data_IF_707009909818
#
_entry.id   IF_707009909818
#
_cell.length_a   1.000
_cell.length_b   1.000
_cell.length_c   1.000
_cell.angle_alpha   90.00
_cell.angle_beta   90.00
_cell.angle_gamma   90.00
#
_symmetry.space_group_name_H-M   'P 1'
#
loop_
_entity.id
_entity.type
_entity.pdbx_description
1 polymer ?
#
# COMPACT_ATOMS: atom_id res chain seq x y z
N UNK A 1 9.17 -2.51 4.60
CA UNK A 1 8.59 -3.56 4.72
C UNK A 1 9.65 -4.92 4.03
N UNK A 2 10.79 -5.32 5.19
CA UNK A 2 11.41 -6.38 4.82
C UNK A 2 10.10 -7.78 5.53
N UNK A 3 11.28 -8.48 4.92
CA UNK A 3 10.09 -9.90 5.29
C UNK A 3 9.71 -10.10 6.35
N UNK A 4 10.14 -9.93 7.32
CA UNK A 4 10.08 -9.63 9.31
C UNK A 4 8.94 -8.61 9.41
N UNK A 5 8.49 -7.56 8.54
CA UNK A 5 7.12 -7.11 8.74
C UNK A 5 6.15 -7.55 8.49
N UNK A 6 6.27 -9.03 8.18
CA UNK A 6 5.06 -9.76 8.22
C UNK A 6 4.90 -10.57 9.48
N UNK A 7 3.32 -10.31 9.86
CA UNK A 7 3.13 -11.86 10.72
C UNK A 7 2.51 -12.61 9.77
N UNK A 8 2.62 -13.95 10.22
CA UNK A 8 1.79 -14.62 9.49
C UNK A 8 0.94 -15.60 10.82
N UNK A 9 -0.06 -15.52 10.90
CA UNK A 9 -1.11 -16.03 12.36
C UNK A 9 -1.93 -17.44 11.54
N UNK A 10 -1.75 -18.38 12.44
CA UNK A 10 -2.52 -19.53 11.97
C UNK A 10 -2.67 -20.25 13.14
N UNK A 11 -4.42 -19.59 13.21
CA UNK A 11 -5.48 -20.13 14.52
C UNK A 11 -5.60 -21.43 14.57
N UNK A 12 -5.53 -22.32 13.58
CA UNK A 12 -6.99 -23.60 13.53
C UNK A 12 -5.90 -25.08 12.96
N UNK A 13 -4.31 -24.83 13.19
CA UNK A 13 -3.57 -25.80 13.09
C UNK A 13 -3.64 -26.54 14.54
N UNK A 14 -3.94 -25.89 15.44
CA UNK A 14 -3.41 -26.49 17.07
C UNK A 14 -4.04 -28.12 17.23
N UNK A 15 -3.31 -28.94 17.63
CA UNK A 15 -4.07 -30.25 18.30
C UNK A 15 -3.72 -30.57 19.94
N UNK A 16 -3.40 -29.47 20.34
CA UNK A 16 -2.95 -29.63 22.16
C UNK A 16 -4.29 -29.80 22.26
N UNK A 17 -4.46 -31.03 23.44
CA UNK A 17 -6.13 -30.52 24.28
C UNK A 17 -4.97 -30.02 25.87
N UNK A 18 -5.90 -28.69 26.14
CA UNK A 18 -5.40 -28.30 27.24
C UNK A 18 -5.43 -29.08 28.75
N UNK A 19 -4.27 -29.26 29.35
CA UNK A 19 -4.50 -30.64 30.48
C UNK A 19 -5.60 -30.28 31.49
N UNK A 20 -6.69 -29.26 31.38
CA UNK A 20 -7.93 -29.12 32.69
C UNK A 20 -8.83 -30.04 31.98
N UNK A 21 -8.32 -30.45 30.73
CA UNK A 21 -9.73 -31.09 29.95
C UNK A 21 -9.68 -32.68 29.73
N UNK A 22 -9.99 -32.98 30.79
CA UNK A 22 -9.88 -35.45 30.34
C UNK A 22 -10.53 -34.87 29.15
N UNK A 23 -9.27 -36.42 28.30
CA UNK A 23 -9.78 -36.96 27.09
C UNK A 23 -10.99 -37.68 27.28
N UNK A 24 -11.34 -38.60 28.57
CA UNK A 24 -12.72 -39.06 28.54
C UNK A 24 -13.84 -38.55 29.20
N UNK A 25 -13.75 -37.28 29.22
CA UNK A 25 -15.00 -36.18 29.01
C UNK A 25 -15.26 -35.61 27.47
N UNK A 26 -14.77 -36.16 26.51
CA UNK A 26 -14.72 -35.81 25.40
C UNK A 26 -15.17 -37.16 24.56
N UNK A 27 -16.37 -36.36 23.44
CA UNK A 27 -17.80 -37.34 22.86
C UNK A 27 -17.07 -38.39 22.39
N UNK A 28 -17.75 -39.68 22.08
CA UNK A 28 -17.22 -40.69 21.65
C UNK A 28 -17.12 -40.32 19.76
N UNK A 29 -17.79 -39.26 19.53
CA UNK A 29 -17.57 -38.79 17.68
C UNK A 29 -16.54 -37.16 17.93
N UNK A 30 -15.53 -37.13 19.24
CA UNK A 30 -14.69 -36.11 18.81
C UNK A 30 -13.94 -36.11 17.79
N UNK A 31 -13.11 -37.93 17.58
CA UNK A 31 -12.31 -37.86 16.38
C UNK A 31 -13.11 -37.59 15.13
N UNK A 32 -14.01 -37.66 14.80
CA UNK A 32 -14.96 -37.35 13.50
C UNK A 32 -15.10 -35.98 13.33
N UNK A 33 -15.20 -34.95 14.42
CA UNK A 33 -15.04 -33.40 14.69
C UNK A 33 -14.10 -33.11 14.10
N UNK A 34 -12.69 -33.64 14.60
CA UNK A 34 -11.45 -33.13 14.41
C UNK A 34 -10.99 -32.87 12.65
N UNK A 35 -12.10 -33.12 11.31
CA UNK A 35 -12.34 -32.92 10.35
C UNK A 35 -12.39 -31.84 9.99
N UNK A 36 -13.10 -30.87 11.11
CA UNK A 36 -13.24 -29.48 10.86
C UNK A 36 -11.79 -28.33 11.34
N UNK A 37 -10.52 -29.34 11.74
CA UNK A 37 -9.40 -28.78 11.83
C UNK A 37 -8.58 -28.18 10.99
N UNK A 38 -7.90 -27.06 11.00
CA UNK A 38 -6.89 -26.62 9.60
C UNK A 38 -6.17 -27.46 9.24
N UNK A 39 -6.21 -28.28 9.22
CA UNK A 39 -5.13 -29.35 8.74
C UNK A 39 -3.49 -29.16 8.20
N UNK A 40 -1.99 -29.18 8.78
CA UNK A 40 -1.12 -28.86 8.22
C UNK A 40 -0.89 -27.78 7.65
N UNK A 41 -2.60 -26.51 8.29
CA UNK A 41 -1.51 -24.88 7.80
C UNK A 41 -0.27 -24.47 8.55
N UNK A 42 -0.08 -24.55 9.26
CA UNK A 42 1.02 -24.44 10.03
C UNK A 42 2.59 -24.93 9.12
N UNK A 43 2.42 -25.66 8.45
CA UNK A 43 3.83 -25.96 7.44
C UNK A 43 3.27 -25.48 6.05
N UNK A 44 2.24 -25.42 5.69
CA UNK A 44 1.94 -24.30 4.71
C UNK A 44 1.89 -22.94 4.90
N UNK A 45 1.85 -22.35 5.72
CA UNK A 45 2.00 -21.06 6.15
C UNK A 45 3.45 -20.83 6.46
N UNK A 46 4.31 -21.73 6.94
CA UNK A 46 5.73 -21.26 7.19
C UNK A 46 6.72 -20.70 6.05
N UNK A 47 6.58 -19.78 6.37
CA UNK A 47 7.93 -18.50 5.27
C UNK A 47 8.85 -18.30 5.56
N UNK A 48 9.27 -18.61 7.19
CA UNK A 48 10.23 -18.20 7.95
C UNK A 48 11.89 -18.19 7.12
N UNK A 49 11.96 -19.43 6.54
CA UNK A 49 13.45 -20.03 5.43
C UNK A 49 13.06 -19.45 4.98
N UNK A 50 12.19 -18.48 4.00
CA UNK A 50 12.20 -17.96 2.57
C UNK A 50 11.91 -16.58 2.53
N UNK A 51 10.95 -15.46 3.71
CA UNK A 51 10.43 -14.21 3.63
C UNK A 51 11.25 -14.12 4.76
N UNK A 52 11.63 -14.86 5.66
CA UNK A 52 12.09 -14.36 7.35
C UNK A 52 11.21 -13.53 8.47
N UNK A 53 9.77 -13.73 7.68
CA UNK A 53 8.42 -13.24 8.83
C UNK A 53 8.60 -13.58 9.99
N UNK A 54 7.40 -13.22 11.06
CA UNK A 54 6.92 -13.95 12.49
C UNK A 54 6.32 -14.59 11.92
N UNK A 55 6.25 -15.61 13.10
CA UNK A 55 4.72 -16.70 12.64
C UNK A 55 4.33 -16.84 14.17
N UNK A 56 2.79 -16.58 14.62
CA UNK A 56 2.14 -17.40 15.52
C UNK A 56 1.37 -18.70 15.10
N UNK A 57 1.37 -19.47 15.85
CA UNK A 57 0.63 -20.82 15.91
C UNK A 57 -0.22 -21.03 16.94
N UNK A 58 -1.24 -20.68 17.06
CA UNK A 58 -2.40 -20.99 18.51
C UNK A 58 -2.06 -23.18 18.42
N UNK A 59 -1.36 -23.46 19.37
CA UNK A 59 -1.14 -24.88 19.69
C UNK A 59 -2.24 -25.53 20.16
N UNK A 60 -3.31 -25.36 20.50
CA UNK A 60 -4.55 -26.12 20.79
C UNK A 60 -5.33 -26.55 20.08
N UNK A 61 -6.65 -27.57 20.21
CA UNK A 61 -7.58 -27.79 19.13
C UNK A 61 -9.07 -26.87 18.84
N UNK A 62 -8.34 -26.29 17.91
CA UNK A 62 -9.86 -25.25 17.68
C UNK A 62 -10.96 -25.61 18.09
N UNK A 63 -11.31 -27.23 17.64
CA UNK A 63 -13.00 -27.75 18.41
C UNK A 63 -13.18 -26.89 19.89
N UNK A 64 -11.86 -27.07 20.58
CA UNK A 64 -11.94 -26.98 22.22
C UNK A 64 -11.88 -25.62 22.75
N UNK A 65 -11.02 -24.93 21.40
CA UNK A 65 -10.94 -23.16 22.16
C UNK A 65 -10.50 -23.03 20.48
N UNK A 66 -11.42 -21.80 20.50
CA UNK A 66 -11.17 -21.53 18.34
C UNK A 66 -10.90 -20.27 19.05
N UNK A 67 -9.29 -20.05 18.88
CA UNK A 67 -8.77 -18.70 18.45
C UNK A 67 -8.91 -17.74 17.83
N UNK A 68 -9.53 -18.17 16.53
CA UNK A 68 -10.17 -16.79 15.44
C UNK A 68 -12.34 -16.29 15.65
N UNK A 69 -12.39 -16.49 17.30
CA UNK A 69 -13.69 -15.80 17.89
C UNK A 69 -13.10 -15.11 19.32
N UNK A 70 -13.84 -14.06 19.72
CA UNK A 70 -13.70 -12.93 20.69
C UNK A 70 -13.68 -13.86 22.01
N UNK A 71 -12.52 -13.97 22.71
CA UNK A 71 -11.93 -14.68 24.13
C UNK A 71 -13.39 -14.06 25.36
N UNK A 72 -14.02 -12.95 24.48
CA UNK A 72 -15.38 -12.75 25.70
C UNK A 72 -16.44 -13.42 25.64
N UNK A 73 -16.59 -14.03 24.31
CA UNK A 73 -17.72 -14.54 23.47
C UNK A 73 -17.36 -16.41 24.01
N UNK A 74 -18.26 -16.79 25.12
CA UNK A 74 -17.61 -18.06 25.51
C UNK A 74 -18.36 -19.23 24.74
N UNK A 75 -18.97 -19.04 24.09
CA UNK A 75 -20.10 -20.03 23.43
C UNK A 75 -19.82 -20.12 21.98
N UNK A 76 -18.82 -19.35 21.64
CA UNK A 76 -18.13 -19.58 20.18
C UNK A 76 -16.87 -19.61 20.72
N UNK A 77 -16.26 -19.43 21.52
CA UNK A 77 -14.55 -19.64 21.65
C UNK A 77 -14.37 -20.30 22.59
N UNK A 78 -14.79 -21.23 22.94
CA UNK A 78 -14.89 -22.36 23.95
C UNK A 78 -16.33 -23.38 23.61
N UNK A 79 -16.68 -23.59 22.64
CA UNK A 79 -17.81 -24.43 22.64
C UNK A 79 -18.19 -25.78 23.25
N UNK A 80 -19.40 -25.81 23.14
CA UNK A 80 -20.12 -26.92 23.90
C UNK A 80 -20.52 -28.09 22.69
N UNK A 81 -20.70 -27.41 21.80
CA UNK A 81 -21.48 -28.32 20.09
C UNK A 81 -20.19 -27.71 19.12
N UNK A 82 -20.17 -28.31 18.17
CA UNK A 82 -19.46 -28.44 17.01
C UNK A 82 -21.03 -27.34 15.96
N UNK A 83 -20.24 -26.76 14.95
CA UNK A 83 -20.86 -25.88 14.04
C UNK A 83 -22.24 -26.66 13.45
N UNK A 84 -22.68 -27.84 13.88
CA UNK A 84 -23.48 -28.46 13.30
C UNK A 84 -24.06 -29.06 14.20
N UNK A 85 -24.38 -29.16 15.43
CA UNK A 85 -24.33 -28.96 16.70
C UNK A 85 -24.11 -30.12 17.39
N UNK A 86 -23.27 -30.67 16.73
CA UNK A 86 -22.90 -32.04 17.59
C UNK A 86 -21.87 -31.64 18.98
N UNK A 87 -22.09 -32.93 19.71
CA UNK A 87 -21.69 -32.20 21.17
C UNK A 87 -20.25 -32.38 20.95
N UNK A 88 -19.09 -31.98 21.52
CA UNK A 88 -17.74 -31.59 22.01
C UNK A 88 -17.26 -32.66 23.28
N UNK A 89 -18.22 -32.90 24.51
CA UNK A 89 -17.99 -33.37 25.63
C UNK A 89 -19.28 -34.32 25.50
N UNK A 90 -18.62 -35.65 26.18
CA UNK A 90 -19.96 -36.51 27.06
C UNK A 90 -21.20 -35.70 27.70
N UNK A 91 -22.36 -36.52 27.44
CA UNK A 91 -23.40 -35.97 28.36
C UNK A 91 -23.42 -35.88 29.97
N UNK A 92 -23.23 -35.06 30.65
CA UNK A 92 -23.15 -34.51 32.18
C UNK A 92 -21.29 -34.19 32.27
N UNK A 93 -19.91 -34.20 31.40
CA UNK A 93 -19.12 -34.11 31.64
C UNK A 93 -18.91 -32.30 30.69
N UNK A 94 -19.98 -31.93 30.16
CA UNK A 94 -19.71 -30.61 29.92
C UNK A 94 -19.38 -29.39 30.94
N UNK A 95 -18.24 -28.37 30.28
CA UNK A 95 -17.38 -27.73 31.28
C UNK A 95 -18.59 -26.65 31.72
N UNK A 96 -18.37 -26.01 33.03
CA UNK A 96 -19.07 -25.31 33.33
C UNK A 96 -18.78 -23.57 32.66
N UNK A 97 -19.64 -22.56 32.60
CA UNK A 97 -18.92 -21.33 32.16
C UNK A 97 -17.74 -20.55 32.81
N UNK A 98 -17.72 -20.95 34.08
CA UNK A 98 -16.79 -20.39 34.51
C UNK A 98 -14.99 -21.53 34.78
N UNK A 99 -15.36 -22.52 34.25
CA UNK A 99 -14.60 -23.29 33.61
C UNK A 99 -13.83 -22.81 32.23
N UNK A 100 -14.99 -22.18 31.34
CA UNK A 100 -14.77 -21.94 30.04
C UNK A 100 -14.17 -20.41 29.81
N UNK A 101 -14.80 -19.19 30.74
CA UNK A 101 -13.92 -19.00 31.06
C UNK A 101 -12.44 -18.44 31.24
N UNK A 102 -12.36 -19.02 32.27
CA UNK A 102 -11.33 -19.25 33.12
C UNK A 102 -10.16 -19.90 31.76
N UNK A 103 -10.40 -20.76 30.97
CA UNK A 103 -9.73 -21.09 29.77
C UNK A 103 -9.41 -20.28 28.69
N UNK A 104 -10.61 -19.94 28.06
CA UNK A 104 -10.28 -18.74 27.60
C UNK A 104 -9.27 -17.29 27.83
N UNK A 105 -9.66 -16.96 29.06
CA UNK A 105 -8.27 -16.23 29.56
C UNK A 105 -7.37 -16.29 29.76
N UNK A 106 -7.15 -17.97 30.17
CA UNK A 106 -5.59 -18.82 30.06
C UNK A 106 -4.97 -18.81 28.81
N UNK A 107 -5.61 -19.07 27.25
CA UNK A 107 -5.11 -19.25 26.78
C UNK A 107 -5.64 -18.68 25.48
N UNK A 108 -6.75 -17.92 24.93
CA UNK A 108 -7.06 -16.74 24.20
C UNK A 108 -6.79 -15.65 24.36
N UNK A 109 -6.69 -15.03 25.68
CA UNK A 109 -6.25 -13.55 25.22
C UNK A 109 -4.79 -13.62 25.35
N UNK A 110 -3.92 -14.62 26.16
CA UNK A 110 -2.61 -14.16 25.37
C UNK A 110 -2.29 -14.50 24.27
N UNK A 111 -2.95 -15.31 24.05
CA UNK A 111 -2.60 -15.27 21.76
C UNK A 111 -2.91 -14.05 21.45
N UNK A 112 -3.73 -13.26 21.34
CA UNK A 112 -4.03 -12.11 20.93
C UNK A 112 -3.02 -11.13 21.44
N UNK A 113 -2.84 -10.96 22.59
CA UNK A 113 -1.77 -10.14 23.13
C UNK A 113 -0.32 -10.21 22.27
N UNK A 114 -0.52 -11.84 22.05
CA UNK A 114 0.74 -11.92 21.56
C UNK A 114 0.71 -11.28 19.77
N UNK A 115 -0.07 -11.54 19.48
CA UNK A 115 -0.61 -10.60 18.00
C UNK A 115 -0.12 -9.19 18.15
N UNK A 116 -0.72 -8.65 19.12
CA UNK A 116 -0.86 -6.92 19.22
C UNK A 116 0.93 -6.80 19.48
N UNK A 117 1.54 -6.99 20.68
CA UNK A 117 3.14 -7.27 20.71
C UNK A 117 3.85 -7.27 19.76
N UNK A 118 3.35 -8.42 18.64
CA UNK A 118 3.76 -8.31 17.25
C UNK A 118 3.89 -7.22 16.37
N UNK A 119 2.64 -6.61 16.48
CA UNK A 119 2.42 -5.49 15.88
C UNK A 119 3.12 -4.27 16.50
N UNK A 120 3.34 -3.97 17.66
CA UNK A 120 4.09 -2.72 18.50
C UNK A 120 5.42 -2.92 18.13
N UNK A 121 6.46 -4.24 17.90
CA UNK A 121 7.36 -4.84 17.96
C UNK A 121 7.47 -4.38 16.30
N UNK A 122 6.90 -4.40 14.97
CA UNK A 122 7.63 -3.83 13.88
C UNK A 122 6.34 -4.64 12.89
N UNK A 123 5.71 -5.13 13.27
CA UNK A 123 5.07 -5.74 12.28
C UNK A 123 4.23 -4.89 11.44
N UNK A 124 4.07 -4.83 10.17
CA UNK A 124 3.34 -4.08 9.39
C UNK A 124 2.35 -4.54 8.57
N UNK A 125 2.09 -5.66 8.59
CA UNK A 125 1.07 -6.59 7.71
C UNK A 125 1.20 -7.95 8.42
N UNK A 126 -0.41 -8.52 8.43
CA UNK A 126 -1.13 -9.58 9.20
C UNK A 126 -1.27 -10.25 8.00
N UNK A 127 -1.32 -12.17 8.02
CA UNK A 127 -1.50 -12.70 6.90
C UNK A 127 -2.35 -14.06 7.34
N UNK A 128 -3.89 -13.87 7.74
CA UNK A 128 -4.18 -14.82 8.56
C UNK A 128 -4.78 -16.10 8.02
N UNK A 129 -3.83 -17.28 7.98
CA UNK A 129 -3.71 -18.52 7.09
C UNK A 129 -4.84 -19.52 7.61
N UNK A 130 -5.76 -19.75 6.98
CA UNK A 130 -6.52 -21.05 7.28
C UNK A 130 -6.95 -21.52 5.62
N UNK A 131 -7.16 -23.18 5.86
CA UNK A 131 -7.73 -24.05 4.97
C UNK A 131 -8.97 -24.39 4.93
N UNK A 132 -9.76 -24.79 4.24
CA UNK A 132 -11.37 -24.97 3.40
C UNK A 132 -10.99 -26.55 2.90
N UNK A 133 -12.63 -27.02 3.04
CA UNK A 133 -12.94 -28.05 1.85
C UNK A 133 -13.58 -27.13 0.75
N UNK A 134 -13.95 -28.70 -0.39
CA UNK A 134 -14.60 -27.44 -1.16
C UNK A 134 -16.48 -27.31 -0.70
N UNK A 135 -16.36 -26.09 -0.11
CA UNK A 135 -17.45 -25.43 0.34
C UNK A 135 -17.63 -23.88 0.05
N UNK A 136 -18.78 -23.55 0.60
CA UNK A 136 -19.30 -21.97 1.12
C UNK A 136 -19.03 -21.17 -0.40
N UNK A 137 -18.41 -21.63 -1.39
CA UNK A 137 -18.62 -21.23 -2.81
C UNK A 137 -16.92 -21.39 -3.17
N UNK A 138 -16.14 -21.86 -2.05
CA UNK A 138 -14.50 -21.90 -2.71
C UNK A 138 -14.77 -23.33 -3.15
N UNK A 139 -13.86 -22.95 -4.94
CA UNK A 139 -13.67 -24.42 -5.66
C UNK A 139 -12.60 -25.62 -5.30
N UNK A 140 -12.33 -26.68 -5.74
CA UNK A 140 -11.25 -27.62 -5.22
C UNK A 140 -10.11 -27.07 -5.52
N UNK A 141 -9.62 -25.88 -6.92
CA UNK A 141 -8.21 -25.39 -7.36
C UNK A 141 -8.26 -24.10 -6.74
N UNK A 142 -8.99 -23.71 -5.58
CA UNK A 142 -9.05 -22.45 -5.28
C UNK A 142 -8.17 -21.71 -3.64
N UNK A 143 -7.85 -20.48 -4.33
CA UNK A 143 -7.50 -19.58 -2.92
C UNK A 143 -8.39 -18.29 -3.17
N UNK A 144 -9.10 -18.81 -1.98
CA UNK A 144 -9.64 -17.35 -1.56
C UNK A 144 -9.51 -16.25 -0.85
N UNK A 145 -8.82 -15.04 -1.59
CA UNK A 145 -8.31 -13.64 -0.23
C UNK A 145 -9.55 -13.13 0.27
N UNK A 146 -9.49 -12.58 1.75
CA UNK A 146 -10.25 -11.99 1.99
C UNK A 146 -9.94 -10.25 2.61
N UNK A 147 -10.32 -9.34 2.32
CA UNK A 147 -9.82 -8.04 3.02
C UNK A 147 -10.68 -7.32 3.84
N UNK A 148 -12.39 -8.54 4.10
CA UNK A 148 -13.35 -7.89 4.69
C UNK A 148 -14.44 -8.62 5.60
N UNK A 149 -15.11 -8.45 6.08
CA UNK A 149 -16.55 -9.41 6.71
C UNK A 149 -17.66 -8.17 6.07
N UNK A 150 -18.61 -9.21 6.33
CA UNK A 150 -20.15 -8.79 6.50
C UNK A 150 -20.91 -10.09 7.07
N UNK A 151 -20.66 -10.01 8.40
CA UNK A 151 -21.46 -10.80 9.67
C UNK A 151 -22.68 -10.19 9.78
N UNK A 152 -23.76 -11.24 10.40
CA UNK A 152 -24.80 -10.65 11.01
C UNK A 152 -24.13 -9.69 12.53
N UNK A 153 -23.25 -10.04 12.73
CA UNK A 153 -22.89 -8.95 14.17
C UNK A 153 -22.50 -7.30 13.66
N UNK A 154 -22.34 -7.26 12.27
CA UNK A 154 -21.31 -6.23 11.63
C UNK A 154 -22.77 -4.96 11.05
N UNK A 155 -22.92 -4.09 11.77
CA UNK A 155 -23.77 -2.95 10.93
C UNK A 155 -23.33 -2.52 9.82
N UNK A 156 -22.05 -2.71 9.50
CA UNK A 156 -21.20 -2.08 8.01
C UNK A 156 -20.35 -3.15 8.10
N UNK A 157 -19.70 -2.84 6.59
CA UNK A 157 -18.69 -4.24 6.02
C UNK A 157 -17.54 -3.76 6.97
N UNK A 158 -16.70 -4.45 7.56
CA UNK A 158 -15.27 -4.05 7.83
C UNK A 158 -14.40 -4.91 7.57
N UNK A 159 -13.42 -4.15 6.95
CA UNK A 159 -12.52 -3.66 6.35
C UNK A 159 -10.84 -3.73 6.97
N UNK A 160 -10.31 -4.81 6.63
CA UNK A 160 -8.90 -5.03 7.56
C UNK A 160 -7.54 -4.62 6.74
N UNK A 161 -8.10 -4.09 5.25
CA UNK A 161 -7.14 -3.43 4.33
C UNK A 161 -7.46 -3.06 3.34
N UNK A 162 -6.68 -1.79 2.45
CA UNK A 162 -6.89 -1.26 1.39
C UNK A 162 -7.34 -2.84 0.10
N UNK A 163 -7.52 -2.61 -0.81
CA UNK A 163 -8.20 -3.74 -2.07
C UNK A 163 -6.73 -3.49 -2.46
N UNK A 164 -6.00 -2.81 -2.85
CA UNK A 164 -4.82 -2.48 -3.61
C UNK A 164 -3.80 -3.68 -2.45
N UNK A 165 -3.79 -3.76 -1.72
CA UNK A 165 -2.82 -5.07 -0.92
C UNK A 165 -3.16 -6.27 -1.43
N UNK A 166 -4.53 -6.82 -1.34
CA UNK A 166 -4.97 -8.00 -1.38
C UNK A 166 -5.18 -8.59 -3.06
N UNK A 167 -5.51 -7.36 -4.09
CA UNK A 167 -5.34 -7.37 -4.98
C UNK A 167 -3.88 -7.14 -5.95
N UNK A 168 -2.21 -6.32 -5.30
CA UNK A 168 -1.78 -7.05 -6.06
C UNK A 168 -0.85 -8.59 -5.37
N UNK A 169 -1.31 -9.15 -3.95
CA UNK A 169 -0.84 -10.37 -3.93
C UNK A 169 -1.65 -11.50 -4.39
N UNK A 170 -2.57 -10.96 -4.67
CA UNK A 170 -3.61 -11.85 -5.80
C UNK A 170 -3.28 -12.21 -7.42
N UNK A 171 -2.72 -11.13 -7.81
CA UNK A 171 -2.18 -11.10 -9.07
C UNK A 171 -0.98 -11.38 -8.99
N UNK A 172 -0.01 -11.69 -7.76
CA UNK A 172 1.27 -11.99 -7.80
C UNK A 172 1.23 -13.77 -7.49
N UNK A 173 0.17 -14.00 -7.11
CA UNK A 173 -0.26 -15.68 -6.91
C UNK A 173 -0.60 -16.08 -8.05
N UNK A 174 -1.19 -15.56 -8.82
CA UNK A 174 -2.09 -15.94 -10.12
C UNK A 174 -0.93 -15.91 -10.93
N UNK A 175 0.13 -14.76 -11.30
CA UNK A 175 1.54 -15.02 -11.65
C UNK A 175 2.22 -16.65 -11.70
N UNK A 176 2.34 -16.60 -10.51
CA UNK A 176 3.12 -18.29 -10.16
C UNK A 176 2.09 -19.68 -10.07
N UNK A 177 1.05 -19.51 -9.90
CA UNK A 177 0.37 -20.15 -9.78
C UNK A 177 -0.74 -20.57 -10.67
N UNK A 178 -0.62 -20.60 -12.00
CA UNK A 178 -1.46 -20.15 -13.32
C UNK A 178 -2.71 -21.45 -13.28
N UNK A 179 -2.66 -22.82 -12.80
CA UNK A 179 -3.61 -23.78 -12.05
C UNK A 179 -4.82 -23.50 -11.21
N UNK A 180 -3.85 -22.27 -10.41
CA UNK A 180 -5.06 -22.52 -9.24
C UNK A 180 -5.80 -20.94 -9.08
N UNK A 181 -7.29 -21.15 -9.14
CA UNK A 181 -7.93 -20.16 -8.96
C UNK A 181 -8.04 -19.80 -7.85
N UNK A 182 -7.46 -17.75 -8.03
CA UNK A 182 -7.23 -16.99 -6.98
C UNK A 182 -8.51 -16.18 -7.06
N UNK A 183 -9.13 -15.90 -6.24
CA UNK A 183 -9.97 -15.08 -5.90
C UNK A 183 -9.62 -14.18 -4.91
N UNK A 184 -10.68 -13.11 -5.03
CA UNK A 184 -10.29 -11.84 -3.78
C UNK A 184 -12.03 -11.24 -3.16
N UNK A 185 -12.45 -11.93 -2.09
CA UNK A 185 -13.78 -11.18 -1.25
C UNK A 185 -15.18 -12.62 -2.11
N UNK A 186 -14.53 -13.58 -2.87
CA UNK A 186 -15.29 -14.42 -3.57
C UNK A 186 -16.19 -15.41 -2.53
N UNK A 187 -15.95 -16.17 -1.60
CA UNK A 187 -16.34 -16.69 -1.40
C UNK A 187 -17.79 -16.07 -0.21
N UNK A 188 -18.47 -17.29 0.60
CA UNK A 188 -19.07 -16.92 1.09
C UNK A 188 -18.65 -16.67 2.62
N UNK A 189 -17.54 -16.62 2.74
CA UNK A 189 -16.22 -16.46 3.93
C UNK A 189 -16.48 -15.22 4.55
N UNK A 190 -16.69 -14.43 3.69
CA UNK A 190 -17.04 -12.89 4.01
C UNK A 190 -18.11 -12.74 4.84
N UNK A 191 -19.14 -13.72 4.86
CA UNK A 191 -20.23 -13.59 6.30
C UNK A 191 -20.13 -14.33 7.41
N UNK A 192 -18.75 -14.91 7.75
CA UNK A 192 -18.03 -15.56 8.94
C UNK A 192 -17.04 -14.20 9.42
N UNK A 193 -17.43 -14.85 10.87
CA UNK A 193 -16.99 -13.04 11.66
C UNK A 193 -15.43 -13.76 11.89
N UNK A 194 -14.31 -13.38 11.77
CA UNK A 194 -12.83 -14.03 11.80
C UNK A 194 -12.19 -13.02 12.53
N UNK A 195 -12.24 -13.30 13.87
CA UNK A 195 -11.99 -12.71 15.04
C UNK A 195 -10.80 -11.67 15.08
N UNK A 196 -9.64 -12.47 14.53
CA UNK A 196 -8.05 -11.91 14.21
C UNK A 196 -7.85 -11.02 13.61
N UNK A 197 -8.74 -11.01 12.11
CA UNK A 197 -8.23 -9.95 11.58
C UNK A 197 -9.58 -8.68 12.22
N UNK A 198 -10.79 -9.34 12.63
CA UNK A 198 -11.62 -8.12 13.26
C UNK A 198 -10.80 -7.35 14.28
N UNK A 199 -10.20 -7.75 15.20
CA UNK A 199 -9.62 -7.27 16.42
C UNK A 199 -8.23 -6.26 15.97
N UNK A 200 -7.27 -6.77 15.45
CA UNK A 200 -6.16 -6.59 15.35
C UNK A 200 -5.81 -6.11 13.65
N UNK A 201 -6.96 -5.53 12.80
CA UNK A 201 -6.97 -5.01 11.75
C UNK A 201 -6.89 -3.74 11.87
N UNK A 202 -6.17 -3.01 10.81
CA UNK A 202 -6.76 -1.53 10.23
C UNK A 202 -6.97 -1.01 8.51
N UNK A 203 -8.06 -0.76 8.52
CA UNK A 203 -8.08 -0.23 6.92
C UNK A 203 -6.91 0.64 6.74
N UNK A 204 -5.80 0.67 6.45
CA UNK A 204 -4.70 1.89 5.87
C UNK A 204 -3.83 1.08 5.35
N UNK A 205 -2.95 1.48 4.77
CA UNK A 205 -1.43 0.90 4.11
C UNK A 205 -0.48 0.71 4.89
N UNK A 206 -0.62 1.04 6.22
CA UNK A 206 0.35 0.84 7.52
C UNK A 206 -0.48 1.26 8.73
N UNK A 207 0.00 0.42 9.48
CA UNK A 207 0.00 0.17 10.92
C UNK A 207 -0.59 1.52 11.61
N UNK A 208 -1.78 1.09 12.75
CA UNK A 208 -1.86 2.55 13.92
C UNK A 208 -2.09 1.71 14.99
N UNK A 209 -1.36 2.12 15.82
CA UNK A 209 -0.86 1.96 17.20
C UNK A 209 -0.84 0.20 17.04
N UNK A 210 -1.48 -0.73 17.93
CA UNK A 210 -1.77 -2.08 18.01
C UNK A 210 -2.19 -2.64 17.11
N UNK A 211 -2.41 -2.10 15.97
CA UNK A 211 -3.12 -2.76 14.36
C UNK A 211 -2.85 -2.36 13.17
N UNK A 212 -2.47 -3.43 12.23
CA UNK A 212 -1.55 -3.45 11.09
C UNK A 212 -2.99 -3.63 9.98
N UNK A 213 -2.72 -3.54 8.72
CA UNK A 213 -3.40 -3.98 8.04
C UNK A 213 -3.02 -5.64 7.74
N UNK A 214 -4.66 -6.26 7.19
CA UNK A 214 -3.94 -7.60 7.59
C UNK A 214 -5.22 -8.07 6.46
N UNK A 215 -5.24 -9.11 5.92
CA UNK A 215 -6.30 -10.23 4.95
C UNK A 215 -6.22 -11.57 5.59
N UNK A 216 -7.44 -12.17 5.06
CA UNK A 216 -7.57 -13.85 5.02
C UNK A 216 -6.92 -14.44 4.10
N UNK A 217 -6.50 -15.77 4.07
CA UNK A 217 -6.09 -16.42 2.96
C UNK A 217 -6.78 -18.09 3.47
N UNK A 218 -8.06 -18.19 2.52
CA UNK A 218 -8.28 -19.39 2.19
C UNK A 218 -8.06 -20.98 1.92
N UNK A 219 -6.98 -21.71 1.88
CA UNK A 219 -6.62 -22.54 1.06
C UNK A 219 -7.03 -23.89 1.42
N UNK A 220 -7.94 -23.87 -0.23
CA UNK A 220 -8.18 -25.59 -0.22
C UNK A 220 -7.78 -26.57 -0.57
N UNK A 221 -7.65 -27.18 0.37
CA UNK A 221 -6.69 -28.34 1.20
C UNK A 221 -6.41 -29.52 0.03
N UNK A 222 -7.30 -29.32 -1.37
CA UNK A 222 -6.72 -30.55 -2.42
C UNK A 222 -5.87 -29.67 -2.83
N UNK A 223 -5.17 -29.01 -2.81
CA UNK A 223 -4.03 -27.90 -3.08
C UNK A 223 -3.02 -29.03 -3.10
N UNK A 224 -3.13 -28.96 -1.54
CA UNK A 224 -1.65 -29.66 -1.00
C UNK A 224 -1.80 -31.11 -0.06
N UNK A 225 -3.30 -32.00 -0.41
CA UNK A 225 -3.70 -33.19 0.42
C UNK A 225 -3.85 -33.82 -0.68
N UNK A 226 -3.65 -35.30 -0.43
CA UNK A 226 -3.43 -36.46 -2.06
C UNK A 226 -5.31 -36.80 -1.33
N UNK A 227 -5.57 -37.42 -2.55
CA UNK A 227 -7.10 -37.62 -2.46
C UNK A 227 -7.83 -38.75 -1.52
N UNK A 228 -6.79 -39.18 -0.83
CA UNK A 228 -6.88 -40.15 0.30
C UNK A 228 -6.61 -39.33 1.48
N UNK A 229 -6.50 -38.24 1.42
CA UNK A 229 -6.51 -36.75 2.90
C UNK A 229 -5.17 -37.28 3.41
N UNK A 230 -4.33 -37.43 2.87
CA UNK A 230 -2.42 -37.67 3.39
C UNK A 230 -1.99 -36.59 2.65
N UNK A 231 -1.06 -35.94 3.52
CA UNK A 231 -0.29 -34.35 3.06
C UNK A 231 0.66 -34.60 2.21
N UNK A 232 0.32 -33.51 1.09
CA UNK A 232 1.29 -33.99 0.28
C UNK A 232 2.43 -32.56 0.20
N UNK A 233 3.57 -33.31 0.34
CA UNK A 233 4.91 -32.14 1.15
C UNK A 233 5.46 -31.34 -0.12
N UNK A 234 5.57 -32.10 -1.11
CA UNK A 234 6.21 -31.17 -2.57
C UNK A 234 4.83 -30.26 -2.88
N UNK A 235 3.97 -30.90 -2.75
CA UNK A 235 2.77 -29.38 -3.00
C UNK A 235 3.04 -28.24 -1.56
N UNK A 236 2.81 -28.89 -0.10
CA UNK A 236 3.40 -27.94 0.52
C UNK A 236 4.39 -27.07 -0.08
N UNK A 237 5.47 -27.56 -0.76
CA UNK A 237 6.52 -26.83 -0.29
C UNK A 237 6.52 -25.88 -1.77
N UNK A 238 5.36 -26.26 -2.52
CA UNK A 238 5.39 -25.49 -4.01
C UNK A 238 4.53 -24.15 -3.59
N UNK A 239 3.65 -24.60 -2.85
CA UNK A 239 2.35 -23.33 -2.46
C UNK A 239 2.82 -22.05 -1.32
N UNK A 240 3.69 -22.91 -0.58
CA UNK A 240 4.46 -22.23 0.74
C UNK A 240 5.55 -20.93 0.08
N UNK A 241 6.64 -21.34 -0.82
CA UNK A 241 7.04 -20.78 -2.02
C UNK A 241 6.68 -19.58 -2.38
N UNK A 242 5.60 -19.91 -3.39
CA UNK A 242 4.95 -19.16 -4.25
C UNK A 242 3.85 -18.14 -3.31
N UNK A 243 3.34 -18.10 -1.92
CA UNK A 243 2.86 -17.20 -0.99
C UNK A 243 3.66 -16.32 -0.76
N UNK A 244 4.83 -17.01 -0.46
CA UNK A 244 6.26 -16.23 0.33
C UNK A 244 6.85 -15.29 -0.26
N UNK A 245 7.04 -15.78 -1.85
CA UNK A 245 7.84 -14.83 -3.05
C UNK A 245 6.26 -13.83 -3.74
N UNK A 246 5.28 -14.30 -3.49
CA UNK A 246 3.84 -13.29 -3.54
C UNK A 246 4.29 -12.44 -2.80
N UNK A 247 3.99 -12.69 -0.88
CA UNK A 247 4.27 -11.24 -0.11
C UNK A 247 5.51 -10.76 -0.42
N UNK A 248 6.40 -11.14 -0.70
CA UNK A 248 7.66 -10.16 -0.84
C UNK A 248 7.63 -9.25 -2.02
N UNK A 249 6.72 -9.84 -2.92
CA UNK A 249 6.67 -8.99 -4.48
C UNK A 249 5.38 -7.90 -4.10
N UNK A 250 4.53 -8.44 -3.34
CA UNK A 250 3.29 -7.47 -2.93
C UNK A 250 4.02 -6.39 -2.25
N UNK A 251 4.93 -6.55 -1.07
CA UNK A 251 5.59 -5.86 -0.12
C UNK A 251 6.66 -4.43 -1.14
N UNK A 252 7.00 -4.78 -2.05
CA UNK A 252 8.16 -4.28 -2.63
C UNK A 252 7.10 -3.39 -3.45
N UNK A 253 6.64 -3.95 -4.09
CA UNK A 253 5.51 -3.18 -5.31
C UNK A 253 4.57 -2.02 -4.67
N UNK A 254 4.30 -2.48 -3.48
CA UNK A 254 3.97 -1.04 -2.76
C UNK A 254 4.67 -0.10 -1.87
N UNK A 255 6.09 -0.38 -1.92
CA UNK A 255 7.11 0.73 -1.49
C UNK A 255 7.41 0.80 -2.53
N UNK A 256 7.28 0.62 -3.40
CA UNK A 256 7.82 1.46 -5.19
C UNK A 256 6.52 2.38 -5.45
N UNK A 257 5.54 2.14 -5.44
CA UNK A 257 4.17 2.84 -5.47
C UNK A 257 4.08 3.95 -4.44
N UNK A 258 5.25 3.58 -2.81
CA UNK A 258 5.51 4.79 -1.93
C UNK A 258 6.33 5.63 -2.35
N UNK A 259 7.30 5.50 -3.22
CA UNK A 259 8.45 6.56 -3.84
C UNK A 259 8.07 7.23 -4.71
N UNK A 260 8.22 8.82 -3.74
CA UNK A 260 8.24 10.44 -4.57
C UNK A 260 9.04 9.80 -6.25
N UNK A 261 7.59 9.53 -6.92
CA UNK A 261 8.17 9.89 -8.49
C UNK A 261 9.02 11.46 -8.81
N UNK A 262 10.39 11.34 -9.18
CA UNK A 262 10.87 12.46 -9.39
C UNK A 262 11.75 12.59 -10.22
N UNK A 263 11.87 13.22 -11.45
CA UNK A 263 12.56 13.33 -12.61
C UNK A 263 13.98 13.93 -11.87
N UNK A 264 14.80 13.26 -12.53
CA UNK A 264 16.35 13.36 -12.51
C UNK A 264 16.96 14.81 -13.27
N UNK A 265 16.33 15.99 -12.78
CA UNK A 265 16.49 17.29 -13.73
C UNK A 265 17.84 17.99 -12.98
N UNK A 266 19.19 17.93 -13.95
CA UNK A 266 20.01 19.17 -13.42
C UNK A 266 19.72 19.88 -12.34
N UNK A 267 20.77 20.60 -10.99
CA UNK A 267 19.98 21.41 -10.66
C UNK A 267 20.53 23.10 -11.86
N UNK A 268 19.37 23.90 -11.19
CA UNK A 268 19.66 25.38 -12.11
C UNK A 268 19.27 26.41 -11.42
N UNK A 269 20.50 27.30 -11.27
CA UNK A 269 20.25 28.49 -9.98
C UNK A 269 20.14 29.62 -10.61
N UNK A 270 19.40 30.88 -11.21
CA UNK A 270 19.24 32.16 -11.20
C UNK A 270 20.43 32.64 -10.97
N UNK A 271 21.23 33.87 -11.52
CA UNK A 271 21.94 34.31 -11.05
C UNK A 271 21.71 36.13 -10.76
N UNK A 272 20.27 36.48 -10.99
CA UNK A 272 19.73 37.76 -10.76
C UNK A 272 18.25 37.18 -10.02
N UNK A 273 18.09 38.56 -9.86
CA UNK A 273 16.63 38.24 -9.16
C UNK A 273 15.34 38.18 -10.44
N UNK A 274 15.70 38.56 -11.32
CA UNK A 274 14.91 38.58 -12.57
C UNK A 274 15.01 37.62 -13.35
N UNK A 275 16.13 36.68 -13.68
CA UNK A 275 16.26 36.03 -14.62
C UNK A 275 15.83 34.07 -14.37
N UNK A 276 14.69 34.51 -13.12
CA UNK A 276 14.13 32.96 -12.77
C UNK A 276 13.40 32.25 -14.19
N UNK A 277 13.10 32.48 -15.30
CA UNK A 277 12.31 32.19 -15.99
C UNK A 277 13.60 31.77 -17.46
N UNK A 278 14.25 32.34 -17.78
CA UNK A 278 15.43 31.93 -18.36
C UNK A 278 16.29 30.61 -17.84
N UNK A 279 16.55 30.94 -16.62
CA UNK A 279 17.13 29.68 -16.09
C UNK A 279 16.07 28.31 -15.89
N UNK A 280 14.97 29.00 -16.06
CA UNK A 280 13.86 27.71 -15.93
C UNK A 280 13.67 27.32 -17.01
N UNK A 281 13.96 27.70 -17.90
CA UNK A 281 13.85 26.98 -19.10
C UNK A 281 15.42 26.21 -20.21
N UNK A 282 16.46 27.09 -19.45
CA UNK A 282 17.61 26.43 -19.32
C UNK A 282 17.66 25.00 -18.85
N UNK A 283 17.07 24.99 -17.47
CA UNK A 283 17.28 23.64 -16.86
C UNK A 283 16.85 22.65 -18.01
N UNK A 284 15.39 23.02 -18.52
CA UNK A 284 14.53 22.05 -18.98
C UNK A 284 14.88 21.78 -20.17
N UNK A 285 16.06 22.71 -21.18
CA UNK A 285 16.19 22.38 -21.96
C UNK A 285 17.69 21.21 -21.87
N UNK A 286 18.56 21.76 -21.17
CA UNK A 286 19.49 21.28 -20.74
C UNK A 286 19.29 19.38 -20.64
N UNK A 287 17.72 19.15 -19.77
CA UNK A 287 17.34 17.79 -19.51
C UNK A 287 17.37 17.03 -21.00
N UNK A 288 17.10 17.87 -22.35
CA UNK A 288 16.57 17.63 -23.29
C UNK A 288 18.01 17.25 -24.66
N UNK A 289 19.40 17.30 -23.83
CA UNK A 289 20.53 17.39 -23.81
C UNK A 289 20.75 18.53 -25.08
N UNK A 290 20.30 19.65 -24.85
CA UNK A 290 20.71 20.91 -25.53
C UNK A 290 21.00 22.08 -24.89
N UNK A 291 22.43 21.88 -25.12
CA UNK A 291 23.37 22.76 -24.90
C UNK A 291 23.55 24.01 -24.76
N UNK A 292 22.96 24.88 -24.14
CA UNK A 292 23.38 26.35 -24.57
C UNK A 292 23.66 27.21 -23.48
N UNK A 293 24.33 28.03 -23.56
CA UNK A 293 25.04 29.10 -22.33
C UNK A 293 23.75 29.77 -21.82
N UNK A 294 23.31 29.78 -20.59
CA UNK A 294 22.57 30.73 -19.96
C UNK A 294 22.78 32.68 -20.66
N UNK A 295 23.82 33.14 -20.87
CA UNK A 295 24.15 34.54 -21.41
C UNK A 295 23.43 34.41 -22.69
N UNK A 296 23.53 33.68 -23.37
CA UNK A 296 23.01 33.53 -24.87
C UNK A 296 21.88 33.32 -25.45
N UNK A 297 21.00 32.39 -24.04
CA UNK A 297 19.77 32.64 -23.24
C UNK A 297 18.70 33.27 -22.99
N UNK A 298 19.66 33.77 -22.56
CA UNK A 298 19.15 35.24 -21.77
C UNK A 298 19.00 36.35 -22.87
N UNK A 299 20.02 36.58 -23.82
CA UNK A 299 19.82 37.62 -24.81
C UNK A 299 19.07 37.37 -25.51
N UNK A 300 18.68 35.60 -26.26
CA UNK A 300 17.69 35.34 -27.03
C UNK A 300 16.25 35.38 -26.86
N UNK A 301 16.06 35.08 -25.44
CA UNK A 301 14.82 35.36 -24.90
C UNK A 301 14.41 37.02 -24.57
N UNK A 302 15.58 37.70 -24.52
CA UNK A 302 15.35 39.25 -24.03
C UNK A 302 15.07 39.58 -22.40
N UNK A 303 15.29 38.46 -22.29
CA UNK A 303 15.06 38.85 -20.53
C UNK A 303 15.58 40.10 -20.03
N UNK A 304 15.27 40.88 -18.96
CA UNK A 304 15.29 41.62 -18.49
C UNK A 304 15.04 41.87 -17.12
N UNK A 305 15.46 43.32 -16.02
CA UNK A 305 14.68 43.36 -14.61
C UNK A 305 13.52 43.31 -14.18
N UNK A 306 12.84 42.94 -15.47
CA UNK A 306 10.60 43.05 -16.03
C UNK A 306 10.69 41.37 -15.85
N UNK A 307 11.96 40.63 -16.07
CA UNK A 307 11.73 39.55 -16.18
C UNK A 307 11.83 38.75 -17.35
N UNK A 308 11.10 37.51 -18.02
CA UNK A 308 11.28 36.96 -19.29
C UNK A 308 9.57 36.47 -19.50
N UNK A 309 9.29 36.72 -20.23
CA UNK A 309 7.99 36.88 -20.85
C UNK A 309 7.36 35.02 -21.34
N UNK A 310 6.34 34.64 -21.19
CA UNK A 310 6.34 33.32 -21.57
C UNK A 310 6.02 32.44 -22.85
N UNK A 311 5.78 34.08 -23.75
CA UNK A 311 5.87 33.81 -25.42
C UNK A 311 7.05 34.04 -26.11
N UNK A 312 8.16 34.98 -25.21
CA UNK A 312 9.50 34.42 -25.45
C UNK A 312 10.00 33.42 -24.92
N UNK A 313 10.42 32.28 -24.22
CA UNK A 313 10.49 31.12 -23.73
C UNK A 313 10.26 30.22 -25.05
N UNK A 314 8.29 30.29 -25.19
CA UNK A 314 7.62 29.90 -26.33
C UNK A 314 8.66 29.46 -27.78
N UNK A 315 8.54 30.57 -28.05
CA UNK A 315 9.41 31.27 -29.13
C UNK A 315 10.87 30.46 -29.49
N UNK A 316 11.49 30.90 -28.32
CA UNK A 316 12.73 30.41 -28.63
C UNK A 316 13.11 29.26 -28.59
N UNK A 317 11.91 28.06 -27.70
CA UNK A 317 12.10 27.04 -27.23
C UNK A 317 11.79 25.93 -28.34
N UNK A 318 10.78 26.46 -29.43
CA UNK A 318 10.63 26.01 -31.01
C UNK A 318 11.62 26.10 -31.86
N UNK A 319 12.23 27.55 -31.72
CA UNK A 319 13.85 27.56 -32.53
C UNK A 319 14.67 26.50 -32.34
N UNK A 320 14.74 25.92 -30.83
CA UNK A 320 15.83 25.00 -30.87
C UNK A 320 14.93 23.75 -31.19
N UNK A 321 14.08 23.56 -31.55
CA UNK A 321 13.50 22.10 -32.65
C UNK A 321 12.67 21.20 -31.28
N UNK A 322 12.13 22.05 -30.48
CA UNK A 322 10.85 21.50 -29.41
C UNK A 322 9.82 21.54 -30.04
N UNK A 323 8.64 20.67 -29.96
CA UNK A 323 7.11 21.08 -29.59
C UNK A 323 6.98 21.36 -28.33
N UNK A 324 6.23 22.85 -27.93
CA UNK A 324 5.97 23.19 -26.92
C UNK A 324 4.43 23.28 -26.87
N UNK A 325 4.42 22.75 -25.57
CA UNK A 325 3.06 22.95 -25.33
C UNK A 325 2.62 23.64 -24.23
N UNK A 326 1.38 24.92 -24.19
CA UNK A 326 1.78 25.69 -23.06
C UNK A 326 -0.18 25.61 -23.01
N UNK A 327 -0.28 27.01 -21.82
CA UNK A 327 -1.27 28.09 -22.07
C UNK A 327 -1.69 28.00 -20.37
N UNK A 328 -2.35 28.56 -20.54
CA UNK A 328 -3.16 28.92 -18.79
C UNK A 328 -4.48 27.82 -18.72
N UNK A 329 -4.81 28.06 -17.18
CA UNK A 329 -6.18 27.26 -16.99
C UNK A 329 -6.05 25.94 -17.22
N UNK A 330 -4.60 25.60 -16.96
CA UNK A 330 -4.81 23.92 -16.40
C UNK A 330 -4.90 23.11 -15.69
N UNK A 331 -5.66 22.30 -15.42
CA UNK A 331 -5.85 21.46 -14.41
C UNK A 331 -4.53 20.67 -13.73
N UNK A 332 -4.35 20.51 -12.32
CA UNK A 332 -3.54 19.73 -11.23
C UNK A 332 -3.38 18.35 -12.14
N UNK A 333 -4.37 18.01 -12.60
CA UNK A 333 -4.02 16.57 -12.89
C UNK A 333 -2.89 16.76 -13.81
N UNK A 334 -3.58 17.33 -15.00
CA UNK A 334 -2.64 17.53 -16.28
C UNK A 334 -1.07 17.53 -16.06
N UNK A 335 -1.07 18.60 -14.89
CA UNK A 335 0.24 19.47 -14.58
C UNK A 335 1.21 17.58 -14.06
N UNK A 336 0.10 16.98 -12.86
CA UNK A 336 0.80 15.47 -12.66
C UNK A 336 1.01 14.34 -13.63
N UNK A 337 -0.15 14.45 -14.62
CA UNK A 337 0.02 13.56 -16.23
C UNK A 337 1.52 13.85 -16.77
N UNK A 338 2.05 14.90 -16.71
CA UNK A 338 3.36 15.36 -17.87
C UNK A 338 4.57 15.01 -16.48
N UNK A 339 4.17 15.04 -15.26
CA UNK A 339 5.48 14.65 -14.26
C UNK A 339 5.69 13.57 -13.95
N UNK A 340 4.07 12.10 -13.96
CA UNK A 340 4.28 11.06 -14.02
C UNK A 340 4.74 10.62 -15.53
N UNK A 341 4.49 10.77 -16.90
CA UNK A 341 5.34 10.17 -17.46
C UNK A 341 6.78 10.87 -18.24
N UNK A 342 7.13 11.55 -16.89
CA UNK A 342 9.00 12.57 -16.76
C UNK A 342 9.11 13.26 -17.46
N UNK A 343 7.93 13.99 -17.62
CA UNK A 343 8.04 15.28 -18.10
C UNK A 343 8.72 16.62 -17.20
N UNK A 344 9.18 17.58 -17.45
CA UNK A 344 9.05 18.67 -16.50
C UNK A 344 8.61 19.67 -16.85
N UNK A 345 7.56 20.22 -15.78
CA UNK A 345 6.44 21.31 -16.37
C UNK A 345 6.53 22.56 -15.79
N UNK A 346 7.46 23.44 -16.38
CA UNK A 346 6.99 25.33 -16.14
C UNK A 346 6.23 25.47 -15.84
N UNK A 347 6.11 26.18 -14.63
CA UNK A 347 4.68 27.07 -13.93
C UNK A 347 5.07 28.28 -13.67
N UNK A 348 4.31 29.19 -13.74
CA UNK A 348 4.35 30.22 -13.21
C UNK A 348 3.49 30.57 -11.80
N UNK A 349 3.98 31.51 -10.59
CA UNK A 349 3.38 31.02 -9.29
C UNK A 349 3.74 32.33 -8.33
N UNK A 350 2.94 32.59 -7.37
CA UNK A 350 3.92 33.31 -6.35
C UNK A 350 4.18 32.75 -5.57
N UNK A 351 5.80 33.53 -5.08
CA UNK A 351 6.76 32.59 -4.08
C UNK A 351 7.02 33.57 -3.13
N UNK A 352 6.82 34.77 -3.22
CA UNK A 352 7.66 36.16 -2.00
C UNK A 352 6.68 36.21 -0.71
N UNK A 353 6.95 36.00 0.66
CA UNK A 353 6.52 36.45 1.59
C UNK A 353 7.07 37.13 2.87
N UNK A 354 6.88 38.52 3.30
CA UNK A 354 7.33 39.03 4.15
C UNK A 354 6.78 38.98 5.59
N UNK A 355 5.52 37.71 5.60
CA UNK A 355 5.23 37.44 6.45
C UNK A 355 4.25 36.18 6.50
N UNK A 356 3.36 35.96 7.63
CA UNK A 356 2.82 34.58 7.50
C UNK A 356 1.19 34.99 6.05
N UNK A 357 1.07 33.63 5.16
CA UNK A 357 0.11 34.14 4.23
C UNK A 357 -0.78 32.79 4.43
N UNK A 358 -2.16 33.20 4.35
CA UNK A 358 -2.86 32.25 4.11
C UNK A 358 -3.36 32.17 2.74
N UNK A 359 -4.22 30.74 2.46
CA UNK A 359 -4.31 30.19 1.00
C UNK A 359 -5.11 31.66 0.45
N UNK A 360 -6.29 32.29 1.09
CA UNK A 360 -6.78 33.37 0.57
C UNK A 360 -6.03 34.66 0.60
N UNK A 361 -4.94 34.80 1.17
CA UNK A 361 -3.78 36.19 0.98
C UNK A 361 -3.34 35.12 -0.22
N UNK A 362 -2.54 34.01 -0.44
CA UNK A 362 -1.78 34.04 -1.45
C UNK A 362 -3.05 33.97 -3.31
N UNK A 363 -4.05 33.97 -2.65
CA UNK A 363 -4.92 33.73 -3.77
C UNK A 363 -5.43 35.36 -4.43
N UNK A 364 -5.07 35.95 -3.52
CA UNK A 364 -5.18 37.94 -3.58
C UNK A 364 -3.89 38.32 -4.44
N UNK A 365 -2.78 37.70 -3.95
CA UNK A 365 -1.10 38.56 -4.24
C UNK A 365 -0.75 38.20 -5.99
N UNK A 366 -0.36 39.26 -6.62
CA UNK A 366 -0.37 39.18 -7.76
C UNK A 366 1.01 39.88 -8.13
N UNK A 367 1.82 39.91 -7.01
CA UNK A 367 3.04 40.77 -7.48
C UNK A 367 4.45 40.56 -7.39
N UNK A 368 4.14 38.81 -6.80
CA UNK A 368 5.21 38.19 -6.30
C UNK A 368 5.40 37.07 -7.42
N UNK A 369 5.34 37.13 -8.44
CA UNK A 369 5.52 36.16 -9.95
C UNK A 369 6.86 35.55 -9.86
N UNK A 370 7.09 34.10 -10.07
CA UNK A 370 8.46 33.51 -9.99
C UNK A 370 8.28 32.23 -10.78
N UNK A 371 9.39 31.50 -11.68
CA UNK A 371 9.02 30.55 -12.25
C UNK A 371 9.24 29.84 -11.72
N UNK A 372 8.93 28.25 -11.85
CA UNK A 372 9.22 27.42 -10.87
C UNK A 372 9.00 26.10 -11.80
N UNK A 373 10.06 24.43 -11.38
CA UNK A 373 10.01 23.85 -12.56
C UNK A 373 9.31 22.30 -11.43
N UNK A 374 8.37 21.86 -11.78
CA UNK A 374 7.57 20.65 -11.05
C UNK A 374 8.01 19.36 -11.82
N UNK A 375 9.05 18.93 -10.82
CA UNK A 375 9.79 17.55 -11.07
C UNK A 375 9.18 16.34 -10.59
N UNK A 376 8.72 16.52 -9.48
CA UNK A 376 8.02 15.28 -8.82
C UNK A 376 6.67 15.17 -8.02
N UNK A 377 6.33 14.40 -7.84
CA UNK A 377 5.26 13.94 -7.16
C UNK A 377 4.88 13.05 -5.99
N UNK A 378 4.92 13.49 -4.59
CA UNK A 378 4.29 12.73 -3.35
C UNK A 378 3.03 12.79 -2.76
N UNK A 379 2.28 12.11 -2.96
CA UNK A 379 0.69 12.25 -2.40
C UNK A 379 -0.08 13.45 -2.82
N UNK A 380 0.14 14.40 -1.53
CA UNK A 380 -0.61 15.75 -2.01
C UNK A 380 0.47 16.79 -2.00
N UNK A 381 1.50 16.76 -2.63
CA UNK A 381 2.73 17.72 -2.68
C UNK A 381 3.75 17.11 -4.15
N UNK A 382 3.80 18.12 -4.29
CA UNK A 382 4.48 18.70 -5.15
C UNK A 382 5.66 18.75 -5.19
N UNK A 383 6.85 18.36 -5.63
CA UNK A 383 8.08 18.57 -5.91
C UNK A 383 8.75 19.58 -7.00
N UNK A 384 9.44 20.77 -6.41
CA UNK A 384 10.20 21.85 -7.52
C UNK A 384 11.43 21.80 -7.62
N UNK A 385 11.94 21.88 -8.53
CA UNK A 385 13.15 22.66 -9.28
C UNK A 385 13.09 24.50 -8.93
N UNK A 386 13.55 24.87 -8.45
CA UNK A 386 13.66 26.16 -8.20
C UNK A 386 14.38 27.45 -8.43
N UNK A 387 14.57 27.87 -9.29
CA UNK A 387 15.66 28.33 -9.62
C UNK A 387 16.13 29.26 -8.52
N UNK A 388 15.32 29.85 -7.45
CA UNK A 388 15.98 30.52 -6.67
C UNK A 388 16.31 29.89 -5.30
N UNK A 389 16.10 28.64 -5.66
CA UNK A 389 16.71 27.78 -4.28
C UNK A 389 17.77 26.63 -4.68
N UNK A 390 18.74 26.94 -3.52
CA UNK A 390 19.96 25.47 -3.68
C UNK A 390 18.91 24.08 -3.58
N UNK A 391 17.97 23.95 -3.16
CA UNK A 391 17.44 23.08 -2.14
C UNK A 391 16.00 22.66 -3.37
N UNK A 392 15.78 21.84 -3.48
CA UNK A 392 14.67 21.21 -4.43
C UNK A 392 13.35 21.60 -2.64
N UNK A 393 12.42 22.66 -3.44
CA UNK A 393 11.56 22.75 -2.78
C UNK A 393 10.08 22.07 -2.97
N UNK A 394 9.09 22.45 -2.18
CA UNK A 394 7.71 21.64 -2.11
C UNK A 394 6.70 22.45 -1.75
N UNK A 395 5.08 21.87 -2.53
CA UNK A 395 4.35 22.70 -1.93
C UNK A 395 2.97 21.55 -2.11
N UNK A 396 2.00 21.97 -0.86
CA UNK A 396 0.84 20.66 -0.95
C UNK A 396 -0.22 21.22 -2.16
N UNK A 397 -0.69 20.52 -2.84
CA UNK A 397 -1.48 20.36 -4.07
C UNK A 397 -2.48 21.97 -3.58
N UNK A 398 -3.30 22.14 -2.39
CA UNK A 398 -4.18 22.88 -1.97
C UNK A 398 -3.19 24.56 -2.21
N UNK A 399 -2.18 24.29 -1.35
CA UNK A 399 -1.75 25.70 -1.61
C UNK A 399 -0.69 26.33 -3.10
N UNK A 400 -0.35 24.93 -3.63
CA UNK A 400 0.01 25.69 -4.96
C UNK A 400 -1.31 25.42 -6.27
N UNK A 401 -2.12 25.18 -5.60
CA UNK A 401 -3.44 25.91 -6.82
C UNK A 401 -4.07 26.95 -6.17
N UNK A 402 -3.72 27.93 -4.76
CA UNK A 402 -3.65 28.96 -4.41
C UNK A 402 -2.84 30.08 -4.72
N UNK A 403 -1.53 29.55 -4.99
CA UNK A 403 -0.43 30.44 -5.67
C UNK A 403 0.05 30.17 -6.84
N UNK A 404 -0.67 29.49 -7.71
CA UNK A 404 -0.68 29.27 -9.36
C UNK A 404 -1.41 30.19 -10.10
N UNK A 405 -0.87 31.59 -10.26
CA UNK A 405 -1.36 32.67 -11.59
C UNK A 405 -0.09 33.51 -10.99
N UNK A 406 -0.34 34.55 -11.92
CA UNK A 406 0.48 35.67 -11.63
C UNK A 406 -0.29 36.80 -13.33
N UNK A 407 0.68 37.67 -13.01
CA UNK A 407 0.33 39.12 -14.09
C UNK A 407 1.44 39.81 -14.49
N UNK A 408 1.56 40.08 -15.93
CA UNK A 408 2.24 40.75 -16.70
C UNK A 408 2.37 42.10 -16.16
N UNK A 409 3.34 43.00 -15.53
CA UNK A 409 3.18 44.41 -14.74
C UNK A 409 2.57 45.48 -15.87
N UNK A 410 3.59 45.27 -17.08
CA UNK A 410 2.85 46.35 -18.67
C UNK A 410 1.86 46.14 -19.21
N UNK A 411 1.61 45.00 -19.24
CA UNK A 411 0.25 44.78 -20.35
C UNK A 411 -0.84 44.65 -19.69
N UNK A 412 -0.89 43.81 -18.46
CA UNK A 412 -1.78 43.67 -17.35
C UNK A 412 -2.32 42.25 -17.90
N UNK A 413 -1.51 41.44 -18.34
CA UNK A 413 -2.08 40.14 -19.11
C UNK A 413 -1.86 38.90 -17.76
N UNK A 414 -3.08 38.20 -17.36
CA UNK A 414 -3.31 37.43 -16.17
C UNK A 414 -2.84 35.99 -16.46
N UNK A 415 -1.76 35.39 -15.83
CA UNK A 415 -1.63 34.36 -16.25
C UNK A 415 -2.41 32.84 -15.04
N UNK A 416 -3.19 32.51 -15.40
CA UNK A 416 -3.72 31.95 -14.07
C UNK A 416 -3.74 30.31 -14.59
N UNK A 417 -3.04 29.70 -13.54
CA UNK A 417 -2.57 28.33 -13.69
C UNK A 417 -1.99 28.15 -15.41
N UNK A 418 -1.00 28.64 -15.12
CA UNK A 418 -0.03 28.81 -16.24
C UNK A 418 1.25 27.40 -16.42
N UNK A 419 1.00 26.73 -17.71
CA UNK A 419 1.87 25.40 -17.67
C UNK A 419 2.72 25.59 -19.13
N UNK A 420 4.04 25.10 -19.43
CA UNK A 420 4.39 24.86 -20.02
C UNK A 420 5.86 23.64 -20.09
N UNK A 421 4.98 22.57 -21.29
CA UNK A 421 5.92 21.51 -21.26
C UNK A 421 7.03 21.85 -22.48
N UNK A 422 8.21 21.05 -22.44
CA UNK A 422 8.82 20.64 -23.89
C UNK A 422 9.30 19.08 -24.34
N UNK A 423 8.51 18.96 -25.56
CA UNK A 423 8.50 17.74 -26.07
C UNK A 423 9.24 17.66 -27.33
N UNK A 424 9.48 16.34 -27.72
CA UNK A 424 9.84 16.19 -29.19
C UNK A 424 11.32 15.90 -28.31
N UNK A 425 11.94 15.68 -28.16
CA UNK A 425 13.12 15.26 -27.73
C UNK A 425 13.38 14.37 -26.56
N UNK A 426 14.33 13.97 -26.85
CA UNK A 426 14.74 12.40 -25.59
C UNK A 426 15.36 12.75 -24.39
N UNK A 427 14.79 12.30 -23.03
CA UNK A 427 16.16 13.07 -21.89
C UNK A 427 17.49 12.79 -22.04
N UNK A 428 18.35 13.55 -21.64
CA UNK A 428 19.39 12.88 -21.17
C UNK A 428 19.46 11.21 -20.65
N UNK A 429 20.38 10.64 -21.10
CA UNK A 429 20.32 9.45 -20.12
C UNK A 429 21.85 9.54 -19.87
N UNK A 430 22.15 8.91 -18.43
CA UNK A 430 23.34 9.13 -17.29
C UNK A 430 24.28 8.29 -18.39
N UNK A 431 25.09 9.30 -19.61
CA UNK A 431 26.29 8.36 -19.80
C UNK A 431 27.74 9.45 -19.18
N UNK A 432 28.83 8.37 -19.22
CA UNK A 432 29.99 8.86 -18.57
C UNK A 432 31.09 9.17 -20.05
N UNK A 433 30.86 10.25 -20.67
CA UNK A 433 32.26 11.09 -21.44
C UNK A 433 33.07 10.91 -20.97
N UNK A 434 34.24 10.85 -22.09
CA UNK A 434 35.59 10.74 -21.79
C UNK A 434 36.33 12.37 -21.93
N UNK A 435 36.53 13.16 -21.14
CA UNK A 435 37.19 14.52 -21.26
C UNK A 435 38.61 14.10 -22.23
N UNK A 436 37.89 14.71 -23.52
CA UNK A 436 39.12 15.03 -24.99
C UNK A 436 40.15 16.09 -24.20
#
# INVERSE_FOLDING_TARGET
MTGSDVLVVVPHSGVAVPPEISLDDLSDEFPVLLKNVDWHTQWLYDFRDILGNRQIIFPYCSILLEANRDPLEIDECVPLVDVFGHPVYRSGCEPSNSMRTAWAEKYLKPFHRSIEENISSGVELILDGHSTITTRGVAGNQIDLMNFQQSARDEKPLYYCPDIIVETYAAELRKRLPEVLVTVNASEFIKVHGHVCAAHSVNALKKTGARAPAFIQETNERLFQNENGTVNVTRINRLRRAFAEALAQTMQSLQESQRPSMIDLHGGRQTYDYDCGAQALLTVMHYYNVDIRGDELMTALGTSEEGTSPQAMIAVARRYGFEVKYGTQWSLNQVKQYVDAGTPVIVLLQAWADRYMTLDDWRRDWNDGHYAIVIGLNKDVLLFEDPASIRRTWLRDREFLARWHDMDEKTGEKYEHFGMVLLGKQPVQSHLEHME
#
